data_IF_269467451242
#
_entry.id   IF_269467451242
#
_cell.length_a   1.000
_cell.length_b   1.000
_cell.length_c   1.000
_cell.angle_alpha   90.00
_cell.angle_beta   90.00
_cell.angle_gamma   90.00
#
_symmetry.space_group_name_H-M   'P 1'
#
loop_
_entity.id
_entity.type
_entity.pdbx_description
1 polymer ?
#
# COMPACT_ATOMS: atom_id res chain seq x y z
N UNK A 1 17.97 8.61 8.02
CA UNK A 1 18.23 7.14 9.34
C UNK A 1 19.34 6.97 9.49
N UNK A 2 19.55 6.22 10.48
CA UNK A 2 21.76 5.83 10.78
C UNK A 2 21.49 4.85 10.18
N UNK A 3 22.82 4.20 9.71
CA UNK A 3 22.43 2.72 9.28
C UNK A 3 22.66 1.64 10.48
N UNK A 4 22.13 0.94 10.01
CA UNK A 4 21.75 -0.30 10.14
C UNK A 4 22.36 -1.77 9.51
N UNK A 5 23.03 -2.23 10.85
CA UNK A 5 23.42 -3.73 10.33
C UNK A 5 22.82 -4.31 9.34
N UNK A 6 23.28 -5.13 8.17
CA UNK A 6 22.51 -6.03 6.82
C UNK A 6 21.64 -5.19 6.25
N UNK A 7 21.57 -4.02 6.55
CA UNK A 7 20.66 -3.13 5.32
C UNK A 7 21.76 -1.79 4.62
N UNK A 8 20.74 -2.29 2.97
CA UNK A 8 22.07 -1.20 2.74
C UNK A 8 20.71 0.11 2.50
N UNK A 9 21.28 1.25 3.19
CA UNK A 9 20.42 2.76 3.18
C UNK A 9 20.59 3.16 1.63
N UNK A 10 19.17 3.42 0.55
CA UNK A 10 19.23 4.54 0.03
C UNK A 10 19.06 5.71 0.24
N UNK A 11 19.02 7.19 0.28
CA UNK A 11 18.74 8.33 0.72
C UNK A 11 18.28 8.89 -0.79
N UNK A 12 17.33 8.83 -1.49
CA UNK A 12 16.80 8.70 -3.10
C UNK A 12 15.38 9.31 -2.38
N UNK A 13 14.79 9.97 -3.89
CA UNK A 13 13.39 10.27 -4.09
C UNK A 13 12.79 9.02 -5.04
N UNK A 14 11.96 8.34 -4.46
CA UNK A 14 11.51 7.56 -4.72
C UNK A 14 10.69 7.49 -6.06
N UNK A 15 10.14 8.70 -6.33
CA UNK A 15 9.61 9.46 -7.79
C UNK A 15 10.33 9.01 -9.13
N UNK A 16 11.65 9.19 -8.98
CA UNK A 16 12.68 9.24 -9.82
C UNK A 16 13.20 8.14 -10.74
N UNK A 17 13.17 8.66 -11.93
CA UNK A 17 13.37 7.18 -12.51
C UNK A 17 14.75 6.58 -12.66
N UNK A 18 15.65 7.62 -12.01
CA UNK A 18 17.46 6.68 -12.15
C UNK A 18 16.71 5.76 -10.46
N UNK A 19 15.92 5.97 -9.45
CA UNK A 19 15.66 5.55 -8.44
C UNK A 19 15.39 3.77 -9.27
N UNK A 20 14.06 3.93 -9.82
CA UNK A 20 13.46 3.07 -10.61
C UNK A 20 14.17 2.08 -11.02
N UNK A 21 15.02 2.88 -12.05
CA UNK A 21 15.76 1.91 -12.68
C UNK A 21 17.12 1.39 -12.51
N UNK A 22 17.48 1.81 -11.06
CA UNK A 22 18.72 1.24 -10.26
C UNK A 22 18.07 -0.10 -9.79
N UNK A 23 16.73 0.23 -9.05
CA UNK A 23 15.98 -1.14 -8.07
C UNK A 23 16.02 -2.13 -9.17
N UNK A 24 15.43 -2.01 -10.43
CA UNK A 24 15.12 -2.85 -11.29
C UNK A 24 16.17 -4.22 -11.90
N UNK A 25 17.75 -3.55 -11.28
CA UNK A 25 18.92 -4.70 -11.42
C UNK A 25 18.82 -5.38 -10.14
N UNK A 26 18.00 -4.52 -9.58
CA UNK A 26 18.07 -6.05 -7.81
C UNK A 26 16.70 -6.78 -7.57
N UNK A 27 17.27 -8.21 -7.32
CA UNK A 27 16.47 -8.93 -7.39
C UNK A 27 15.25 -9.02 -6.23
N UNK A 28 14.34 -8.33 -6.73
CA UNK A 28 13.37 -7.78 -5.29
C UNK A 28 11.93 -8.82 -5.49
N UNK A 29 11.32 -9.82 -4.08
CA UNK A 29 10.19 -10.75 -3.60
C UNK A 29 9.12 -9.53 -3.36
N UNK A 30 9.59 -8.45 -1.94
CA UNK A 30 8.70 -7.86 -1.59
C UNK A 30 9.09 -5.91 -1.40
N UNK A 31 8.13 -5.04 -2.06
CA UNK A 31 7.80 -3.95 -1.38
C UNK A 31 7.34 -3.96 -0.33
N UNK A 32 7.71 -2.84 0.90
CA UNK A 32 6.50 -2.72 1.83
C UNK A 32 6.94 -1.15 1.52
N UNK A 33 5.50 -0.45 1.97
CA UNK A 33 5.97 1.16 2.11
C UNK A 33 4.82 1.44 3.37
N UNK A 34 5.45 2.04 4.27
CA UNK A 34 5.00 2.33 5.48
C UNK A 34 4.71 4.14 5.65
N UNK A 35 5.00 4.67 4.46
CA UNK A 35 5.05 6.12 4.54
C UNK A 35 3.79 6.80 4.74
N UNK A 36 3.40 7.76 5.15
CA UNK A 36 2.96 8.95 5.45
C UNK A 36 3.22 10.18 5.24
N UNK A 37 2.55 10.54 4.28
CA UNK A 37 2.73 12.46 4.39
C UNK A 37 2.36 13.16 5.61
N UNK A 38 2.91 14.18 5.77
CA UNK A 38 2.93 15.62 6.81
C UNK A 38 1.29 15.63 7.29
N UNK A 39 0.93 15.73 8.31
CA UNK A 39 -0.89 15.69 8.37
C UNK A 39 -1.15 17.34 8.91
N UNK A 40 -1.71 17.59 7.41
CA UNK A 40 -2.08 19.02 7.60
C UNK A 40 -3.43 19.11 8.36
N UNK A 41 -3.94 18.38 9.23
CA UNK A 41 -5.74 18.47 9.80
C UNK A 41 -6.44 18.51 8.82
N UNK A 42 -6.31 18.47 7.20
CA UNK A 42 -7.61 18.79 6.25
C UNK A 42 -7.58 17.51 6.07
N UNK A 43 -8.19 16.46 6.29
CA UNK A 43 -8.53 15.23 6.06
C UNK A 43 -8.35 14.73 4.51
N UNK A 44 -9.25 15.64 3.39
CA UNK A 44 -8.90 15.78 2.24
C UNK A 44 -7.74 15.64 1.40
N UNK A 45 -7.16 16.84 2.12
CA UNK A 45 -5.75 17.29 1.58
C UNK A 45 -4.78 16.06 1.78
N UNK A 46 -4.86 15.63 3.27
CA UNK A 46 -4.27 14.36 3.72
C UNK A 46 -4.49 13.26 3.13
N UNK A 47 -5.61 12.74 2.88
CA UNK A 47 -6.10 11.40 1.73
C UNK A 47 -5.42 11.87 0.30
N UNK A 48 -5.61 12.46 -0.20
CA UNK A 48 -4.72 12.97 -1.44
C UNK A 48 -3.55 12.45 -1.59
N UNK A 49 -2.54 13.24 -0.42
CA UNK A 49 -1.10 12.89 -0.63
C UNK A 49 -0.77 11.76 -0.20
N UNK A 50 -1.75 11.16 0.89
CA UNK A 50 -1.59 9.50 0.78
C UNK A 50 -1.64 8.53 -0.61
N UNK A 51 -2.58 9.01 -1.30
CA UNK A 51 -3.00 8.45 -2.41
C UNK A 51 -1.86 8.42 -3.26
N UNK A 52 -1.14 9.71 -3.42
CA UNK A 52 -0.10 10.54 -4.53
C UNK A 52 1.45 9.23 -3.60
N UNK A 53 1.09 9.15 -2.45
CA UNK A 53 2.13 8.29 -2.54
C UNK A 53 2.07 6.57 -2.43
N UNK A 54 0.98 5.99 -2.33
CA UNK A 54 0.43 4.88 -2.53
C UNK A 54 0.34 4.46 -4.28
N UNK A 55 0.12 5.83 -4.73
CA UNK A 55 0.39 5.14 -6.07
C UNK A 55 2.55 5.42 -6.58
N UNK A 56 2.46 6.35 -6.16
CA UNK A 56 4.60 6.10 -6.13
C UNK A 56 5.11 4.78 -6.13
N UNK A 57 4.75 4.35 -4.33
CA UNK A 57 5.17 3.03 -3.90
C UNK A 57 4.80 2.01 -4.84
N UNK A 58 3.29 1.94 -5.63
CA UNK A 58 2.78 0.89 -6.20
C UNK A 58 3.53 1.24 -7.32
N UNK A 59 4.21 2.05 -8.19
CA UNK A 59 5.23 1.85 -9.46
C UNK A 59 5.94 1.46 -9.51
N UNK A 60 7.03 1.55 -8.56
CA UNK A 60 7.73 0.80 -7.72
C UNK A 60 8.05 -0.40 -7.41
N UNK A 61 7.19 -0.67 -7.06
CA UNK A 61 6.44 -2.44 -7.41
C UNK A 61 6.27 -3.25 -8.07
N UNK A 62 5.25 -2.22 -9.10
CA UNK A 62 5.12 -3.16 -10.34
C UNK A 62 6.45 -2.61 -11.35
N UNK A 63 7.43 -1.81 -10.92
CA UNK A 63 8.49 -1.63 -12.40
C UNK A 63 9.41 -2.85 -11.81
N UNK A 64 9.68 -3.14 -10.66
CA UNK A 64 10.77 -3.76 -10.04
C UNK A 64 10.64 -5.75 -9.98
N UNK A 65 9.30 -5.76 -9.95
CA UNK A 65 9.42 -7.68 -9.88
C UNK A 65 9.23 -8.01 -11.55
N UNK A 66 9.93 -8.71 -11.26
CA UNK A 66 10.04 -10.07 -12.77
C UNK A 66 9.08 -11.33 -12.56
N UNK A 67 8.30 -11.23 -11.30
CA UNK A 67 8.10 -12.52 -10.74
C UNK A 67 6.69 -12.84 -10.75
N UNK A 68 5.75 -13.97 -10.69
CA UNK A 68 4.51 -13.80 -10.40
C UNK A 68 4.27 -13.86 -9.03
N UNK A 69 5.23 -14.27 -8.27
CA UNK A 69 5.33 -14.40 -6.57
C UNK A 69 5.26 -13.13 -6.03
N UNK A 70 5.54 -12.12 -6.47
CA UNK A 70 6.12 -10.45 -5.51
C UNK A 70 4.66 -10.38 -5.11
N UNK A 71 5.52 -9.92 -3.96
CA UNK A 71 3.84 -9.00 -3.01
C UNK A 71 4.38 -7.41 -2.99
N UNK A 72 3.40 -6.82 -2.63
CA UNK A 72 3.09 -5.62 -2.15
C UNK A 72 2.91 -4.95 -0.92
N UNK A 73 3.49 -4.39 -0.07
CA UNK A 73 2.25 -4.17 1.34
C UNK A 73 2.11 -2.40 1.25
N UNK A 74 1.42 -1.88 1.56
CA UNK A 74 1.48 -0.53 1.86
C UNK A 74 0.65 -0.13 3.05
N UNK A 75 0.73 1.15 3.71
CA UNK A 75 0.08 2.15 4.60
C UNK A 75 -1.13 2.46 3.68
N UNK A 76 -2.04 2.49 3.97
CA UNK A 76 -2.89 3.07 3.87
C UNK A 76 -3.96 4.19 4.66
N UNK A 77 -4.31 5.37 4.39
CA UNK A 77 -5.53 5.72 5.62
C UNK A 77 -6.85 5.55 4.81
N UNK A 78 -7.50 4.53 5.24
CA UNK A 78 -8.86 4.26 5.29
C UNK A 78 -10.08 5.09 5.35
N UNK A 79 -10.75 5.26 4.49
CA UNK A 79 -11.58 6.38 3.89
C UNK A 79 -12.29 5.89 2.47
N UNK A 80 -13.00 7.26 2.11
CA UNK A 80 -14.19 6.85 1.14
C UNK A 80 -13.35 6.57 -0.21
N UNK A 81 -11.78 6.99 0.01
CA UNK A 81 -11.60 6.65 -1.60
C UNK A 81 -10.31 5.42 -1.60
N UNK A 82 -10.55 4.55 -0.50
CA UNK A 82 -9.53 3.19 -0.34
C UNK A 82 -10.18 2.44 -1.34
N UNK A 83 -11.92 2.00 -1.76
CA UNK A 83 -12.22 1.08 -2.88
C UNK A 83 -11.96 1.40 -3.88
N UNK A 84 -11.76 2.74 -4.76
CA UNK A 84 -10.64 3.14 -5.67
C UNK A 84 -9.53 2.47 -6.06
N UNK A 85 -8.64 2.79 -4.79
CA UNK A 85 -7.62 2.98 -4.17
C UNK A 85 -7.09 0.93 -4.80
N UNK A 86 -7.84 0.86 -4.01
CA UNK A 86 -7.56 -1.33 -4.31
C UNK A 86 -8.23 -1.88 -5.16
N UNK A 87 -9.32 -1.36 -5.92
CA UNK A 87 -9.99 -1.50 -7.40
C UNK A 87 -8.99 -1.32 -8.41
N UNK A 88 -8.14 -0.02 -8.55
CA UNK A 88 -6.90 -0.05 -8.65
C UNK A 88 -6.12 -0.58 -9.28
N UNK A 89 -5.55 -1.44 -7.54
CA UNK A 89 -4.33 -2.23 -7.35
C UNK A 89 -4.51 -3.76 -7.78
N UNK A 90 -6.18 -3.85 -8.19
CA UNK A 90 -6.31 -4.97 -8.29
C UNK A 90 -6.09 -5.52 -10.04
N UNK A 91 -6.12 -4.05 -10.84
CA UNK A 91 -5.24 -3.97 -12.50
C UNK A 91 -3.96 -4.84 -12.55
N UNK A 92 -3.28 -4.93 -10.97
CA UNK A 92 -2.21 -5.12 -11.35
C UNK A 92 -1.96 -6.65 -10.54
N UNK A 93 -2.29 -6.71 -9.07
CA UNK A 93 -2.20 -8.54 -8.44
C UNK A 93 -3.59 -8.63 -8.68
N UNK A 94 -3.47 -10.49 -8.28
CA UNK A 94 -4.74 -11.49 -8.46
C UNK A 94 -5.00 -11.15 -6.61
N UNK A 95 -4.42 -10.80 -6.30
CA UNK A 95 -4.82 -10.53 -4.67
C UNK A 95 -4.51 -9.37 -4.12
N UNK A 96 -5.52 -9.01 -3.55
CA UNK A 96 -5.79 -7.70 -2.60
C UNK A 96 -6.32 -7.37 -1.50
N UNK A 97 -5.89 -8.08 -0.05
CA UNK A 97 -6.65 -7.74 0.79
C UNK A 97 -6.23 -6.30 1.88
N UNK A 98 -7.69 -5.85 2.19
CA UNK A 98 -7.14 -4.59 3.15
C UNK A 98 -7.56 -5.15 4.99
N UNK A 99 -6.26 -4.80 5.91
CA UNK A 99 -6.26 -5.60 7.11
C UNK A 99 -5.69 -4.28 7.86
N UNK A 100 -6.46 -4.71 9.44
CA UNK A 100 -5.32 -3.61 10.45
C UNK A 100 -4.97 -4.91 11.21
N UNK A 101 -3.54 -4.84 11.33
CA UNK A 101 -3.27 -5.77 12.40
C UNK A 101 -3.56 -5.38 13.74
N UNK A 102 -3.47 -5.85 15.06
CA UNK A 102 -3.66 -5.40 16.87
C UNK A 102 -2.58 -5.19 17.12
N UNK A 103 -1.14 -4.26 16.24
CA UNK A 103 -0.19 -3.95 17.07
C UNK A 103 -0.70 -1.82 15.87
N UNK A 104 -1.80 -1.77 15.34
CA UNK A 104 -1.87 -0.66 15.14
C UNK A 104 -3.12 -0.02 15.77
N UNK A 105 -3.48 1.36 16.27
CA UNK A 105 -3.92 1.78 17.18
C UNK A 105 -5.47 1.75 16.80
N UNK A 106 -6.57 1.73 17.26
CA UNK A 106 -7.86 1.20 17.00
C UNK A 106 -8.58 2.89 16.66
N UNK A 107 -8.32 3.73 16.93
CA UNK A 107 -8.61 4.98 16.84
C UNK A 107 -7.69 5.74 15.51
N UNK A 108 -6.84 4.78 15.02
CA UNK A 108 -6.13 5.68 13.68
C UNK A 108 -7.03 4.81 12.83
N UNK A 109 -6.94 5.85 11.20
CA UNK A 109 -7.70 5.34 10.25
C UNK A 109 -6.61 4.75 9.35
N UNK A 110 -5.46 4.42 10.14
CA UNK A 110 -4.48 3.74 9.57
C UNK A 110 -5.01 2.19 9.35
N UNK A 111 -4.66 1.05 8.17
CA UNK A 111 -4.54 0.03 7.55
C UNK A 111 -3.88 -0.34 6.24
N UNK A 112 -3.75 -1.72 6.23
CA UNK A 112 -2.65 -2.24 5.46
C UNK A 112 -3.80 -2.22 4.28
N UNK A 113 -2.73 -1.92 2.89
CA UNK A 113 -3.42 -3.38 2.03
C UNK A 113 -2.00 -4.05 1.02
N UNK A 114 -2.63 -5.19 1.19
CA UNK A 114 -1.18 -6.94 0.92
C UNK A 114 -1.53 -6.91 -0.29
N UNK A 115 -1.12 -7.20 -1.48
CA UNK A 115 -1.25 -7.34 -2.76
C UNK A 115 -0.43 -8.57 -3.14
N UNK A 116 -0.67 -9.83 -3.15
CA UNK A 116 -0.20 -10.44 -3.60
C UNK A 116 -0.54 -11.24 -5.28
N UNK A 117 0.83 -11.92 -5.80
CA UNK A 117 0.38 -12.55 -7.48
C UNK A 117 0.20 -11.48 -8.51
N UNK A 118 1.44 -10.70 -8.38
CA UNK A 118 1.30 -9.72 -9.35
C UNK A 118 1.14 -10.39 -11.18
N UNK A 119 0.36 -9.87 -11.72
CA UNK A 119 -0.40 -10.28 -13.54
C UNK A 119 0.34 -9.34 -14.59
N UNK A 120 0.17 -7.92 -14.03
CA UNK A 120 0.19 -7.10 -15.14
C UNK A 120 1.56 -6.50 -14.41
N UNK A 121 1.93 -6.13 -15.27
CA UNK A 121 3.37 -5.37 -14.89
C UNK A 121 3.60 -3.95 -16.44
N UNK A 122 2.17 -3.55 -16.73
CA UNK A 122 1.79 -2.41 -17.40
C UNK A 122 1.70 -1.55 -16.79
N UNK A 123 3.04 -0.44 -16.29
CA UNK A 123 3.18 0.79 -16.07
C UNK A 123 2.53 1.65 -16.55
N UNK A 124 1.72 2.19 -17.52
CA UNK A 124 1.39 2.85 -18.35
C UNK A 124 0.47 3.99 -17.71
N UNK A 125 -0.17 3.43 -16.97
CA UNK A 125 -1.56 3.77 -16.26
C UNK A 125 -1.66 3.60 -14.80
N UNK A 126 -0.23 3.63 -14.33
CA UNK A 126 -0.28 3.45 -12.77
C UNK A 126 -1.16 4.66 -12.16
N UNK A 127 -0.94 6.31 -12.88
CA UNK A 127 -1.35 7.18 -11.82
C UNK A 127 -2.77 7.26 -12.34
N UNK A 128 -3.77 6.87 -13.04
CA UNK A 128 -4.95 6.92 -13.07
C UNK A 128 -5.49 5.90 -12.62
N UNK A 129 -5.95 6.50 -11.44
CA UNK A 129 -7.23 5.87 -10.60
C UNK A 129 -8.64 6.40 -11.28
N UNK A 130 -9.46 4.94 -11.95
CA UNK A 130 -10.86 5.22 -12.11
C UNK A 130 -11.70 5.88 -10.82
N UNK A 131 -11.97 6.95 -10.50
CA UNK A 131 -13.18 7.36 -9.65
C UNK A 131 -14.49 7.33 -10.15
N UNK A 132 -14.66 6.83 -11.84
CA UNK A 132 -16.22 7.43 -12.14
C UNK A 132 -16.75 5.69 -11.65
N UNK A 133 -16.56 4.93 -11.18
CA UNK A 133 -16.56 3.37 -11.10
C UNK A 133 -17.73 3.46 -9.75
N UNK A 134 -18.70 2.68 -9.80
CA UNK A 134 -19.42 2.40 -8.70
C UNK A 134 -19.33 1.15 -7.89
N UNK A 135 -18.08 1.47 -7.05
CA UNK A 135 -17.34 -0.08 -6.23
C UNK A 135 -18.62 0.07 -4.72
N UNK A 136 -18.40 -1.34 -3.95
CA UNK A 136 -18.77 -1.69 -3.32
C UNK A 136 -17.04 -1.15 -1.97
N UNK A 137 -17.54 -1.24 -0.34
CA UNK A 137 -16.82 -1.03 0.08
C UNK A 137 -15.47 -2.23 0.56
N UNK A 138 -14.26 -2.40 0.47
CA UNK A 138 -13.88 -3.59 0.73
C UNK A 138 -13.75 -4.18 2.55
N UNK A 139 -14.01 -5.37 2.26
CA UNK A 139 -13.82 -5.69 3.55
C UNK A 139 -12.48 -5.63 4.70
N UNK A 140 -12.79 -5.09 5.47
CA UNK A 140 -11.57 -4.50 6.34
C UNK A 140 -11.33 -5.35 7.32
N UNK A 141 -10.11 -6.85 6.79
CA UNK A 141 -9.95 -8.12 7.81
C UNK A 141 -9.27 -7.66 8.84
N UNK A 142 -9.52 -7.97 10.04
CA UNK A 142 -8.41 -7.99 11.76
C UNK A 142 -7.63 -8.92 11.41
N UNK A 143 -6.16 -8.75 11.65
CA UNK A 143 -4.84 -9.80 11.75
C UNK A 143 -4.43 -9.18 12.88
N UNK A 144 -3.61 -10.82 13.36
CA UNK A 144 -3.00 -10.72 14.66
C UNK A 144 -3.60 -11.04 15.90
N UNK A 145 -4.64 -11.15 15.46
CA UNK A 145 -5.53 -12.24 16.75
C UNK A 145 -5.76 -13.65 17.04
N UNK A 146 -4.57 -14.20 17.42
CA UNK A 146 -4.62 -15.62 17.07
C UNK A 146 -6.01 -15.88 17.94
N UNK A 147 -6.61 -17.47 17.79
CA UNK A 147 -8.42 -17.67 17.97
C UNK A 147 -8.06 -18.17 19.80
N UNK A 148 -7.44 -17.37 20.24
CA UNK A 148 -7.38 -18.28 21.38
C UNK A 148 -7.85 -16.50 22.71
N UNK A 149 -7.65 -15.31 22.40
CA UNK A 149 -8.44 -14.02 22.83
C UNK A 149 -9.51 -13.78 21.73
N UNK A 150 -10.78 -13.74 22.48
CA UNK A 150 -11.86 -12.69 22.11
C UNK A 150 -11.58 -11.71 22.60
N UNK A 151 -11.83 -10.32 21.69
CA UNK A 151 -12.06 -9.30 22.20
C UNK A 151 -13.46 -8.43 21.13
N UNK A 152 -13.58 -8.02 21.46
CA UNK A 152 -15.69 -7.39 21.25
C UNK A 152 -15.40 -6.62 19.79
N UNK A 153 -16.67 -6.90 18.52
CA UNK A 153 -16.83 -6.84 17.93
C UNK A 153 -16.18 -5.21 17.03
N UNK A 154 -15.64 -4.48 16.36
CA UNK A 154 -14.81 -3.60 15.75
C UNK A 154 -16.30 -3.22 14.97
N UNK A 155 -16.55 -2.11 16.25
CA UNK A 155 -17.61 -0.74 15.92
C UNK A 155 -17.20 0.08 15.68
N UNK A 156 -16.92 0.30 13.91
CA UNK A 156 -16.43 1.91 13.45
C UNK A 156 -17.75 2.93 13.72
N UNK A 157 -16.97 4.08 14.82
CA UNK A 157 -17.84 5.26 15.21
C UNK A 157 -18.64 5.73 13.86
#
# INVERSE_FOLDING_TARGET
MEPISGVEIHKCDITSDEFITKMKECEIETVICDGAPDVTGYYEIDLHAQIGLLISALTIAVSVHGNSTSTFVSKIFKGNLTKYVTNHFRKYYKRVLLTKPRASRAESDEAFVICTDLYNCDITNVSEIDYSLNLENEPLEVCGYDNEYFIEEYNPK
#
